data_IF_008653757632
#
_entry.id   IF_008653757632
#
_cell.length_a   1.000
_cell.length_b   1.000
_cell.length_c   1.000
_cell.angle_alpha   90.00
_cell.angle_beta   90.00
_cell.angle_gamma   90.00
#
_symmetry.space_group_name_H-M   'P 1'
#
loop_
_entity.id
_entity.type
_entity.pdbx_description
1 polymer ?
#
# COMPACT_ATOMS: atom_id res chain seq x y z
N UNK A 1 18.55 22.03 -2.74
CA UNK A 1 19.19 20.77 -2.70
C UNK A 1 19.13 19.35 -2.60
N UNK A 2 19.37 19.37 -1.10
CA UNK A 2 19.23 17.54 -0.66
C UNK A 2 17.43 17.45 -0.69
N UNK A 3 16.65 18.13 -0.81
CA UNK A 3 15.32 17.83 -1.16
C UNK A 3 14.74 17.67 -2.29
N UNK A 4 15.27 18.18 -3.06
CA UNK A 4 14.87 18.05 -4.84
C UNK A 4 15.44 16.81 -5.20
N UNK A 5 16.88 16.36 -4.78
CA UNK A 5 17.35 14.92 -4.57
C UNK A 5 16.45 13.91 -4.30
N UNK A 6 16.12 14.27 -2.93
CA UNK A 6 14.99 13.34 -2.54
C UNK A 6 13.78 12.87 -2.77
N UNK A 7 12.95 13.98 -3.50
CA UNK A 7 11.90 14.15 -4.26
C UNK A 7 12.01 13.85 -5.36
N UNK A 8 12.70 13.76 -6.54
CA UNK A 8 12.94 13.23 -7.86
C UNK A 8 13.30 11.68 -7.32
N UNK A 9 14.25 11.28 -6.94
CA UNK A 9 14.50 9.81 -6.30
C UNK A 9 12.96 9.19 -6.16
N UNK A 10 11.94 9.56 -5.48
CA UNK A 10 10.95 9.48 -5.30
C UNK A 10 10.01 9.09 -6.71
N UNK A 11 10.05 10.20 -7.24
CA UNK A 11 9.60 9.96 -8.53
C UNK A 11 10.11 9.58 -9.53
N UNK A 12 11.02 9.34 -9.81
CA UNK A 12 11.97 8.44 -10.64
C UNK A 12 11.99 7.19 -10.20
N UNK A 13 11.62 6.28 -8.87
CA UNK A 13 11.08 5.41 -8.50
C UNK A 13 9.70 4.88 -9.03
N UNK A 14 8.94 5.84 -8.14
CA UNK A 14 7.17 5.66 -8.40
C UNK A 14 7.29 5.34 -9.89
N UNK A 15 7.89 6.27 -10.79
CA UNK A 15 7.45 5.99 -12.47
C UNK A 15 7.81 4.84 -13.07
N UNK A 16 9.19 3.82 -12.38
CA UNK A 16 9.19 2.44 -12.60
C UNK A 16 8.31 1.56 -11.83
N UNK A 17 8.04 2.13 -10.38
CA UNK A 17 6.99 0.96 -10.42
C UNK A 17 5.63 1.10 -10.99
N UNK A 18 5.28 2.14 -11.12
CA UNK A 18 4.11 2.36 -12.22
C UNK A 18 3.97 1.87 -13.85
N UNK A 19 5.29 1.75 -14.31
CA UNK A 19 5.46 1.20 -15.93
C UNK A 19 5.56 0.05 -15.68
N UNK A 20 6.17 -1.24 -14.18
CA UNK A 20 5.98 -2.40 -14.05
C UNK A 20 4.62 -2.72 -13.41
N UNK A 21 4.16 -1.96 -12.97
CA UNK A 21 2.26 -2.21 -12.67
C UNK A 21 1.66 -2.36 -13.96
N UNK A 22 1.81 -1.10 -14.80
CA UNK A 22 1.40 -1.75 -16.46
C UNK A 22 1.57 -2.81 -17.36
N UNK A 23 3.26 -3.20 -17.28
CA UNK A 23 3.73 -4.10 -17.60
C UNK A 23 3.12 -5.59 -16.79
N UNK A 24 2.85 -5.59 -15.48
CA UNK A 24 2.07 -6.74 -15.53
C UNK A 24 0.87 -6.86 -15.29
N UNK A 25 -0.19 -6.02 -15.24
CA UNK A 25 -1.43 -6.19 -15.62
C UNK A 25 -1.72 -6.71 -16.88
N UNK A 26 -1.25 -6.40 -18.15
CA UNK A 26 -1.25 -6.39 -19.36
C UNK A 26 -0.79 -7.45 -19.72
N UNK A 27 0.18 -8.24 -18.99
CA UNK A 27 0.99 -9.90 -18.95
C UNK A 27 -0.46 -10.76 -18.73
N UNK A 28 0.05 -12.08 -19.25
CA UNK A 28 -1.03 -13.03 -19.15
C UNK A 28 -1.04 -13.78 -17.67
N UNK A 29 -2.08 -13.46 -16.51
CA UNK A 29 -2.21 -13.75 -15.33
C UNK A 29 -1.31 -15.17 -14.75
N UNK A 30 -0.24 -15.28 -13.93
CA UNK A 30 0.34 -16.76 -13.77
C UNK A 30 1.15 -16.73 -14.98
N UNK A 31 1.46 -16.16 -15.75
CA UNK A 31 2.61 -16.82 -17.20
C UNK A 31 4.01 -16.29 -16.54
N UNK A 32 4.76 -17.18 -17.42
CA UNK A 32 6.33 -16.20 -16.71
C UNK A 32 6.59 -15.09 -16.58
N UNK A 33 5.90 -14.16 -17.94
CA UNK A 33 6.54 -12.65 -18.13
C UNK A 33 5.65 -11.84 -16.61
N UNK A 34 4.62 -12.40 -16.22
CA UNK A 34 3.48 -12.10 -14.94
C UNK A 34 4.85 -12.12 -13.86
N UNK A 35 5.29 -13.08 -13.73
CA UNK A 35 5.92 -13.21 -12.70
C UNK A 35 7.04 -12.46 -12.53
N UNK A 36 7.69 -12.90 -13.53
CA UNK A 36 9.32 -11.82 -13.86
C UNK A 36 9.27 -10.41 -13.63
N UNK A 37 7.79 -10.03 -14.29
CA UNK A 37 7.56 -8.32 -13.81
C UNK A 37 7.24 -7.75 -12.55
N UNK A 38 6.04 -8.63 -12.07
CA UNK A 38 5.51 -8.66 -10.76
C UNK A 38 6.55 -8.45 -9.43
N UNK A 39 7.68 -9.05 -9.70
CA UNK A 39 8.60 -9.35 -8.67
C UNK A 39 9.01 -7.90 -8.60
N UNK A 40 10.12 -7.30 -9.49
CA UNK A 40 10.46 -6.15 -9.37
C UNK A 40 9.53 -5.06 -9.19
N UNK A 41 8.38 -5.42 -9.53
CA UNK A 41 7.09 -4.13 -9.19
C UNK A 41 6.63 -3.91 -8.33
N UNK A 42 7.15 -4.83 -6.91
CA UNK A 42 6.87 -4.93 -5.62
C UNK A 42 8.18 -4.42 -4.78
N UNK A 43 9.21 -4.99 -5.46
CA UNK A 43 10.09 -4.08 -5.01
C UNK A 43 10.31 -2.67 -4.80
N UNK A 44 9.83 -2.35 -6.40
CA UNK A 44 10.02 -0.26 -6.48
C UNK A 44 9.18 -0.30 -5.42
N UNK A 45 7.51 -0.94 -5.55
CA UNK A 45 6.55 0.04 -4.82
C UNK A 45 7.23 -0.42 -2.86
N UNK A 46 8.28 -0.93 -2.41
CA UNK A 46 8.84 -0.73 -1.53
C UNK A 46 9.53 0.39 -1.31
N UNK A 47 10.43 0.38 -2.21
CA UNK A 47 11.80 1.16 -2.60
C UNK A 47 10.92 2.50 -2.39
N UNK A 48 9.66 3.00 -3.30
CA UNK A 48 9.20 4.00 -3.07
C UNK A 48 8.39 4.60 -1.66
N UNK A 49 8.23 3.74 -0.85
CA UNK A 49 7.56 3.87 0.47
C UNK A 49 9.30 4.15 1.13
N UNK A 50 9.81 3.82 1.03
CA UNK A 50 11.44 3.91 1.83
C UNK A 50 11.81 5.28 1.06
N UNK A 51 11.79 5.72 0.13
CA UNK A 51 11.84 7.19 -0.45
C UNK A 51 11.24 8.43 0.37
N UNK A 52 10.06 7.80 1.30
CA UNK A 52 8.87 9.09 1.51
C UNK A 52 10.05 9.53 3.21
N UNK A 53 10.05 8.91 3.85
CA UNK A 53 11.03 9.43 4.90
C UNK A 53 11.95 10.64 4.50
N UNK A 54 12.41 10.27 3.59
CA UNK A 54 13.64 11.75 3.45
C UNK A 54 12.99 12.55 2.50
N UNK A 55 12.37 12.60 2.09
CA UNK A 55 10.73 13.98 1.55
C UNK A 55 10.24 14.47 2.64
N UNK A 56 9.83 13.99 3.45
CA UNK A 56 9.24 14.15 4.48
C UNK A 56 10.42 15.32 5.52
N UNK A 57 11.43 14.45 5.77
CA UNK A 57 12.20 15.14 6.64
C UNK A 57 12.91 16.52 5.87
N UNK A 58 13.27 15.96 4.89
CA UNK A 58 14.37 17.39 3.83
C UNK A 58 13.19 18.83 3.76
N UNK A 59 12.24 18.60 3.98
CA UNK A 59 11.15 19.68 3.09
C UNK A 59 11.32 20.92 3.80
N UNK A 60 11.51 21.70 2.93
CA UNK A 60 12.11 23.08 3.07
C UNK A 60 10.94 23.73 3.93
N UNK A 61 9.77 23.74 3.59
CA UNK A 61 8.46 24.48 4.02
C UNK A 61 8.57 24.33 5.74
N UNK A 62 7.10 25.14 6.03
CA UNK A 62 7.13 24.52 7.78
C UNK A 62 6.37 23.67 7.53
N UNK A 63 6.18 22.89 8.54
CA UNK A 63 5.74 21.69 9.24
C UNK A 63 4.53 21.58 9.41
N UNK A 64 3.38 20.54 8.07
CA UNK A 64 2.34 20.20 7.94
C UNK A 64 1.92 19.25 8.29
N UNK A 65 0.89 19.05 10.01
CA UNK A 65 1.05 17.83 10.32
C UNK A 65 -0.13 17.19 9.60
N UNK A 66 -1.06 17.79 8.69
CA UNK A 66 -1.74 16.93 8.11
C UNK A 66 -1.24 16.41 7.15
N UNK A 67 -0.38 16.78 6.02
CA UNK A 67 0.33 16.46 5.09
C UNK A 67 1.34 15.24 5.74
N UNK A 68 2.32 15.09 6.69
CA UNK A 68 2.55 14.25 7.17
C UNK A 68 2.03 12.95 7.51
N UNK A 69 0.99 13.16 8.40
CA UNK A 69 -0.38 12.05 8.96
C UNK A 69 -0.37 11.33 7.68
N UNK A 70 -1.14 12.35 6.16
CA UNK A 70 -1.33 11.49 5.50
C UNK A 70 -0.21 10.66 4.50
N UNK A 71 1.05 11.43 4.31
CA UNK A 71 1.91 10.34 3.78
C UNK A 71 2.32 9.53 4.45
N UNK A 72 2.66 9.40 5.82
CA UNK A 72 2.84 8.30 6.99
C UNK A 72 1.60 6.77 6.77
N UNK A 73 0.64 7.20 7.02
CA UNK A 73 -0.34 6.58 6.66
C UNK A 73 -0.66 5.97 5.53
N UNK A 74 -0.52 6.83 4.33
CA UNK A 74 -0.54 6.42 2.71
C UNK A 74 1.02 4.59 2.63
N UNK A 75 2.17 5.08 3.22
CA UNK A 75 3.14 4.36 3.47
C UNK A 75 2.91 3.34 3.93
N UNK A 76 1.99 3.46 5.24
CA UNK A 76 1.91 2.33 6.21
C UNK A 76 0.76 1.52 5.23
N UNK A 77 -0.39 2.14 4.31
CA UNK A 77 -1.29 1.36 3.87
C UNK A 77 -0.70 0.37 2.76
N UNK A 78 0.16 1.27 1.59
CA UNK A 78 0.92 0.35 0.42
C UNK A 78 1.93 -0.73 0.71
N UNK A 79 2.82 -0.32 2.15
CA UNK A 79 3.72 -1.28 2.57
C UNK A 79 2.80 -2.03 3.16
N UNK A 80 1.82 -2.35 3.77
CA UNK A 80 1.03 -3.67 3.89
C UNK A 80 0.25 -4.17 3.00
N UNK A 81 -0.17 -3.76 2.03
CA UNK A 81 -0.73 -4.06 0.88
C UNK A 81 0.34 -4.71 0.07
N UNK A 82 1.50 -4.39 -0.18
CA UNK A 82 2.50 -4.66 -1.01
C UNK A 82 2.75 -6.17 -0.31
N UNK A 83 3.08 -6.39 1.22
CA UNK A 83 3.26 -7.26 1.87
C UNK A 83 2.30 -8.58 2.18
N UNK A 84 0.95 -7.89 1.64
CA UNK A 84 0.17 -9.03 1.95
C UNK A 84 0.06 -9.72 0.36
N UNK A 85 -0.37 -8.85 -0.81
CA UNK A 85 -0.01 -9.34 -1.91
C UNK A 85 1.35 -10.30 -2.30
N UNK A 86 2.06 -9.89 -1.66
CA UNK A 86 3.44 -10.98 -2.21
C UNK A 86 3.56 -12.05 -1.18
N UNK A 87 3.13 -11.67 0.34
CA UNK A 87 3.07 -12.98 1.49
C UNK A 87 1.65 -13.70 0.33
N UNK A 88 0.75 -13.73 0.18
CA UNK A 88 -0.42 -14.35 -0.33
C UNK A 88 0.24 -15.29 -1.40
N UNK A 89 0.96 -14.87 -2.78
CA UNK A 89 1.75 -16.11 -3.43
C UNK A 89 2.85 -16.77 -2.58
N UNK A 90 3.89 -16.51 -1.98
CA UNK A 90 4.93 -16.92 -1.44
C UNK A 90 4.02 -18.40 -0.23
N UNK A 91 2.86 -18.27 0.56
CA UNK A 91 2.39 -18.82 1.23
C UNK A 91 1.15 -19.40 1.12
N UNK A 92 0.77 -19.03 -0.13
CA UNK A 92 -0.74 -19.68 -1.10
C UNK A 92 -0.85 -21.26 -0.27
N UNK A 93 -0.19 -22.12 0.13
CA UNK A 93 -0.52 -23.31 0.76
C UNK A 93 -0.01 -23.39 2.05
N UNK A 94 0.09 -22.71 2.75
CA UNK A 94 0.17 -22.03 3.92
C UNK A 94 -0.59 -21.29 4.84
N UNK A 95 -1.83 -21.57 4.82
CA UNK A 95 -2.41 -20.20 5.23
C UNK A 95 -2.33 -19.86 7.02
N UNK A 96 -2.20 -20.41 7.52
CA UNK A 96 -1.59 -20.36 8.75
C UNK A 96 -0.12 -19.40 9.02
N UNK A 97 0.35 -19.61 8.13
CA UNK A 97 1.54 -18.54 7.77
C UNK A 97 1.21 -17.58 7.29
N UNK A 98 0.44 -17.18 6.07
CA UNK A 98 -0.35 -16.01 5.68
C UNK A 98 -1.20 -15.40 7.01
N UNK A 99 -1.48 -16.10 8.07
CA UNK A 99 -2.46 -15.04 9.23
C UNK A 99 -1.64 -14.84 10.23
N UNK A 100 -0.19 -15.16 10.18
CA UNK A 100 0.71 -15.00 11.38
C UNK A 100 0.97 -13.18 11.83
N UNK A 101 1.79 -13.57 12.46
CA UNK A 101 2.07 -12.04 13.01
C UNK A 101 2.48 -11.16 12.13
N UNK A 102 3.02 -10.69 11.37
CA UNK A 102 2.77 -9.49 10.05
C UNK A 102 1.73 -9.48 9.79
N UNK A 103 0.27 -10.59 9.31
CA UNK A 103 -0.68 -10.14 9.58
C UNK A 103 -1.82 -9.19 10.34
N UNK A 104 -1.55 -10.35 11.53
CA UNK A 104 -1.98 -9.92 12.70
C UNK A 104 -1.78 -8.66 13.50
N UNK A 105 -0.43 -7.90 12.66
CA UNK A 105 -0.03 -6.42 13.71
C UNK A 105 -0.41 -5.78 12.64
N UNK A 106 -0.13 -5.95 10.85
CA UNK A 106 -0.70 -4.74 9.97
C UNK A 106 -1.95 -4.22 9.99
N UNK A 107 -2.89 -5.35 9.82
CA UNK A 107 -4.18 -5.26 10.05
C UNK A 107 -5.01 -4.08 11.10
N UNK A 108 -4.63 -4.46 12.06
CA UNK A 108 -5.14 -3.35 13.08
C UNK A 108 -3.84 -1.93 13.05
N UNK A 109 -3.10 -2.17 12.56
CA UNK A 109 -1.97 -1.24 12.57
C UNK A 109 -2.89 0.44 11.55
N UNK A 110 -2.78 -0.44 10.50
CA UNK A 110 -3.33 0.20 9.35
C UNK A 110 -4.92 0.50 9.72
N UNK A 111 -5.96 0.02 10.00
CA UNK A 111 -7.26 0.58 10.53
C UNK A 111 -7.16 1.01 11.75
N UNK A 112 -6.25 1.10 12.56
CA UNK A 112 -6.31 2.37 13.28
C UNK A 112 -5.53 3.73 12.82
N UNK A 113 -5.08 3.49 12.02
CA UNK A 113 -4.17 5.01 11.62
C UNK A 113 -5.57 5.79 10.66
N UNK A 114 -6.32 4.42 10.08
CA UNK A 114 -7.20 5.13 9.03
C UNK A 114 -8.42 5.32 9.79
N UNK A 115 -8.71 5.40 11.57
CA UNK A 115 -9.45 5.74 12.47
C UNK A 115 -9.05 6.96 12.67
N UNK A 116 -7.47 7.52 12.87
CA UNK A 116 -6.72 8.73 13.11
C UNK A 116 -6.94 9.31 11.92
N UNK A 117 -6.68 9.02 10.79
CA UNK A 117 -7.03 9.89 9.40
C UNK A 117 -8.36 10.48 9.08
N UNK A 118 -9.39 9.50 9.28
CA UNK A 118 -10.81 10.02 9.36
C UNK A 118 -11.04 10.99 10.11
N UNK A 119 -10.86 11.02 11.36
CA UNK A 119 -11.49 11.81 12.66
C UNK A 119 -10.86 13.15 12.26
N UNK A 120 -9.37 12.93 11.52
CA UNK A 120 -8.88 14.18 10.99
C UNK A 120 -9.19 15.08 10.20
N UNK A 121 -9.61 14.10 9.10
CA UNK A 121 -10.35 15.02 7.76
C UNK A 121 -11.56 15.78 8.19
N UNK A 122 -12.63 14.74 9.17
CA UNK A 122 -13.94 15.29 9.37
C UNK A 122 -13.77 16.64 10.28
N UNK A 123 -12.40 16.48 11.22
CA UNK A 123 -12.33 17.47 11.86
C UNK A 123 -11.93 19.01 11.55
N UNK A 124 -11.08 18.86 10.20
CA UNK A 124 -10.76 19.55 9.61
C UNK A 124 -11.21 20.22 8.06
N UNK A 125 -12.70 19.58 7.69
CA UNK A 125 -12.85 19.34 6.42
C UNK A 125 -12.27 19.29 5.38
N UNK A 126 -11.91 17.75 5.74
CA UNK A 126 -11.03 17.72 4.46
C UNK A 126 -11.58 16.42 3.94
N UNK A 127 -12.13 16.50 2.79
CA UNK A 127 -12.86 15.23 1.78
C UNK A 127 -12.13 14.37 1.82
N UNK A 128 -10.45 14.46 1.32
CA UNK A 128 -9.67 13.70 0.76
C UNK A 128 -9.29 12.90 2.18
N UNK A 129 -8.60 13.41 2.82
CA UNK A 129 -8.23 12.35 3.92
C UNK A 129 -9.38 11.63 4.79
N UNK A 130 -10.37 11.93 4.76
CA UNK A 130 -11.55 11.29 4.42
C UNK A 130 -12.11 9.84 3.80
N UNK A 131 -11.86 10.32 2.42
CA UNK A 131 -12.15 9.44 1.86
C UNK A 131 -11.14 8.47 1.65
N UNK A 132 -9.93 8.80 2.08
CA UNK A 132 -8.46 8.27 1.66
C UNK A 132 -8.75 6.98 3.04
N UNK A 133 -8.99 7.73 4.32
CA UNK A 133 -9.09 6.77 5.23
C UNK A 133 -9.72 5.78 5.25
N UNK A 134 -10.72 5.43 4.33
CA UNK A 134 -11.43 4.16 4.43
C UNK A 134 -10.62 2.86 3.36
N UNK A 135 -9.12 3.18 2.81
CA UNK A 135 -8.30 2.40 2.46
C UNK A 135 -7.95 1.31 3.99
N UNK A 136 -8.07 2.29 4.44
CA UNK A 136 -6.77 1.17 5.84
C UNK A 136 -7.93 0.93 6.95
N UNK A 137 -9.42 1.48 7.01
CA UNK A 137 -10.30 0.75 7.56
C UNK A 137 -10.98 -0.11 7.27
N UNK A 138 -11.24 -0.30 6.15
CA UNK A 138 -11.56 -1.16 4.84
C UNK A 138 -10.69 -2.84 5.17
N UNK A 139 -9.71 -2.37 4.78
CA UNK A 139 -8.29 -3.40 4.56
C UNK A 139 -7.78 -4.32 5.87
N UNK A 140 -7.31 -3.25 6.85
CA UNK A 140 -7.21 -3.52 7.94
C UNK A 140 -8.37 -3.96 8.76
N UNK A 141 -9.92 -4.24 8.66
CA UNK A 141 -10.79 -4.74 9.53
C UNK A 141 -10.82 -6.06 8.88
N UNK A 142 -10.48 -6.32 7.15
CA UNK A 142 -10.71 -6.95 6.79
C UNK A 142 -9.94 -8.07 6.99
N UNK A 143 -8.48 -7.64 7.14
CA UNK A 143 -7.40 -8.27 7.41
C UNK A 143 -7.47 -9.28 8.77
N UNK A 144 -8.10 -8.25 10.14
CA UNK A 144 -8.37 -8.46 11.75
C UNK A 144 -9.38 -9.68 11.21
N UNK A 145 -10.49 -9.65 10.40
CA UNK A 145 -11.49 -10.44 10.59
C UNK A 145 -11.34 -12.23 9.63
N UNK A 146 -10.05 -11.84 8.88
CA UNK A 146 -9.55 -13.15 8.13
C UNK A 146 -8.99 -13.97 8.81
N UNK A 147 -7.73 -12.85 9.77
CA UNK A 147 -7.34 -13.66 10.74
C UNK A 147 -7.69 -14.23 12.13
N UNK A 148 -8.79 -14.20 12.46
CA UNK A 148 -9.49 -14.68 13.67
C UNK A 148 -10.33 -15.85 12.75
N UNK A 149 -10.81 -15.59 11.44
CA UNK A 149 -11.75 -16.89 11.01
C UNK A 149 -11.50 -18.56 11.04
N UNK A 150 -11.82 -19.14 11.81
CA UNK A 150 -11.69 -20.73 12.14
C UNK A 150 -12.42 -21.63 10.94
N UNK A 151 -13.34 -21.20 10.07
CA UNK A 151 -13.95 -21.77 8.83
C UNK A 151 -12.74 -22.03 8.08
N UNK A 152 -13.23 -23.48 7.55
CA UNK A 152 -11.99 -23.66 6.29
C UNK A 152 -12.25 -22.68 5.41
N UNK A 153 -11.15 -22.52 4.89
CA UNK A 153 -10.80 -21.02 3.47
C UNK A 153 -10.89 -22.22 2.05
N UNK A 154 -11.42 -21.17 1.07
CA UNK A 154 -11.97 -21.70 0.04
C UNK A 154 -10.32 -22.03 -0.65
N UNK A 155 -10.49 -22.88 -1.34
CA UNK A 155 -9.16 -23.12 -2.09
C UNK A 155 -8.11 -21.96 -2.72
N UNK A 156 -8.73 -21.17 -3.46
CA UNK A 156 -8.34 -19.71 -3.97
C UNK A 156 -8.16 -19.12 -3.41
N UNK A 157 -8.15 -18.59 -1.41
CA UNK A 157 -8.26 -17.67 -0.67
C UNK A 157 -7.23 -16.52 -1.08
N UNK A 158 -6.00 -17.35 -1.20
CA UNK A 158 -4.33 -16.36 -1.47
C UNK A 158 -4.99 -15.59 -2.70
N UNK A 159 -5.15 -15.62 -4.15
CA UNK A 159 -5.69 -15.58 -4.85
C UNK A 159 -6.80 -14.42 -4.96
N UNK A 160 -7.45 -14.07 -3.52
CA UNK A 160 -8.48 -13.39 -3.29
C UNK A 160 -7.60 -12.12 -3.13
N UNK A 161 -7.23 -12.59 -1.86
CA UNK A 161 -6.19 -11.68 -1.12
C UNK A 161 -4.53 -11.02 -2.00
N UNK A 162 -4.41 -11.84 -3.07
CA UNK A 162 -3.45 -11.38 -4.11
C UNK A 162 -4.13 -10.20 -4.99
N UNK A 163 -5.21 -10.14 -5.57
CA UNK A 163 -5.77 -9.72 -6.74
C UNK A 163 -6.37 -8.24 -5.87
N UNK A 164 -6.86 -8.46 -4.73
CA UNK A 164 -7.42 -7.30 -4.24
C UNK A 164 -6.47 -6.07 -3.56
N UNK A 165 -4.89 -6.84 -3.12
CA UNK A 165 -3.93 -6.30 -2.92
C UNK A 165 -3.37 -5.59 -3.99
N UNK A 166 -3.38 -5.97 -5.25
CA UNK A 166 -2.54 -5.51 -6.40
C UNK A 166 -3.89 -4.26 -6.75
N UNK A 167 -5.18 -4.75 -7.06
CA UNK A 167 -5.98 -3.47 -7.01
C UNK A 167 -5.96 -2.49 -6.28
N UNK A 168 -5.63 -2.48 -5.20
CA UNK A 168 -5.36 -1.24 -4.34
C UNK A 168 -3.85 -0.73 -4.38
N UNK A 169 -3.37 -1.62 -4.67
CA UNK A 169 -1.81 -0.74 -5.15
C UNK A 169 -2.25 0.01 -6.79
N UNK A 170 -3.06 -0.58 -7.78
CA UNK A 170 -3.32 0.24 -8.63
C UNK A 170 -3.57 1.81 -8.11
N UNK A 171 -4.63 2.07 -6.96
CA UNK A 171 -5.46 3.15 -6.52
C UNK A 171 -4.32 4.08 -6.00
N UNK A 172 -3.57 3.37 -5.26
CA UNK A 172 -2.16 4.20 -5.07
C UNK A 172 -1.05 4.76 -6.00
N UNK A 173 -0.78 4.05 -6.72
CA UNK A 173 0.08 3.92 -7.53
C UNK A 173 -0.56 5.75 -8.93
N UNK A 174 -1.85 5.47 -9.13
CA UNK A 174 -2.78 6.26 -10.05
C UNK A 174 -3.31 8.06 -8.95
N UNK A 175 -3.44 7.49 -7.91
CA UNK A 175 -4.09 8.37 -6.88
C UNK A 175 -3.04 9.70 -6.73
N UNK A 176 -1.49 9.07 -6.19
CA UNK A 176 -0.38 10.03 -6.04
C UNK A 176 0.09 10.45 -7.15
N UNK A 177 -0.22 10.42 -8.73
CA UNK A 177 0.22 11.48 -9.48
C UNK A 177 -0.76 12.29 -9.63
N UNK A 178 -2.29 11.70 -9.53
CA UNK A 178 -3.25 13.10 -9.57
C UNK A 178 -3.44 14.18 -8.85
N UNK A 179 -2.59 14.05 -7.56
CA UNK A 179 -2.00 14.97 -6.38
C UNK A 179 -0.85 15.34 -7.22
N UNK A 180 0.22 15.34 -7.74
CA UNK A 180 1.18 16.11 -8.04
C UNK A 180 0.90 16.93 -9.31
N UNK A 181 -0.09 16.55 -10.46
CA UNK A 181 -0.76 16.90 -11.62
C UNK A 181 -1.62 18.09 -11.23
N UNK A 182 -2.14 18.38 -9.84
CA UNK A 182 -3.53 19.08 -9.43
C UNK A 182 -2.79 19.99 -8.05
#
# INVERSE_FOLDING_TARGET
MRYDHSLWAHVCIGSVAMALFWGTFLSAKGSPLHRRIGRPFFLAMLATVLTVPPVVLLRPVPFDPGWIVSLVYLSACVGTVVTVAWTAIRWKDQPERFRGLHFRLLGPLVASLGAVVLVAGLVKGDPVAAVLSWVGLAYGTAMIYFARRRAPLHRQWWLAWHVNATLGLFTAVHGTLGFVVW
#
